data_IF_943785403717
#
_entry.id   IF_943785403717
#
_cell.length_a   1.000
_cell.length_b   1.000
_cell.length_c   1.000
_cell.angle_alpha   90.00
_cell.angle_beta   90.00
_cell.angle_gamma   90.00
#
_symmetry.space_group_name_H-M   'P 1'
#
loop_
_entity.id
_entity.type
_entity.pdbx_description
1 polymer ?
#
# COMPACT_ATOMS: atom_id res chain seq x y z
N UNK A 1 4.27 -6.54 -1.93
CA UNK A 1 3.38 -5.87 -3.59
C UNK A 1 1.72 -5.11 -2.85
N UNK A 2 1.56 -4.07 -2.79
CA UNK A 2 0.80 -3.46 -2.21
C UNK A 2 -0.55 -3.07 -2.97
N UNK A 3 -0.36 -3.80 -4.41
CA UNK A 3 -1.42 -3.13 -5.53
C UNK A 3 -2.69 -4.59 -6.06
N UNK A 4 -3.67 -3.95 -6.49
CA UNK A 4 -4.45 -5.06 -6.82
C UNK A 4 -4.15 -6.39 -5.82
N UNK A 5 -3.88 -7.77 -6.81
CA UNK A 5 -3.58 -8.56 -6.06
C UNK A 5 -2.58 -9.39 -5.78
N UNK A 6 -1.34 -8.09 -5.58
CA UNK A 6 -0.16 -8.15 -5.04
C UNK A 6 0.91 -8.91 -5.60
N UNK A 7 1.10 -9.49 -6.76
CA UNK A 7 1.34 -9.81 -8.14
C UNK A 7 1.94 -9.44 -9.40
N UNK A 8 2.33 -7.81 -9.30
CA UNK A 8 3.27 -6.53 -9.97
C UNK A 8 4.41 -6.79 -10.00
N UNK A 9 5.27 -6.95 -8.60
CA UNK A 9 6.50 -6.90 -8.41
C UNK A 9 7.08 -8.56 -9.35
N UNK A 10 8.17 -8.36 -10.36
CA UNK A 10 9.03 -9.21 -10.98
C UNK A 10 10.20 -9.72 -10.14
N UNK A 11 9.76 -10.69 -8.95
CA UNK A 11 10.83 -11.40 -8.45
C UNK A 11 12.07 -11.52 -8.62
N UNK A 12 12.14 -11.83 -10.00
CA UNK A 12 13.33 -12.63 -10.56
C UNK A 12 14.35 -11.22 -10.78
N UNK A 13 13.50 -10.00 -10.95
CA UNK A 13 14.39 -9.07 -11.49
C UNK A 13 15.04 -8.45 -10.01
N UNK A 14 14.58 -8.71 -8.51
CA UNK A 14 14.63 -8.15 -7.66
C UNK A 14 16.01 -8.25 -7.06
N UNK A 15 16.55 -7.45 -6.51
CA UNK A 15 18.24 -8.13 -5.37
C UNK A 15 17.58 -8.97 -4.86
N UNK A 16 18.83 -9.97 -4.60
CA UNK A 16 19.28 -11.10 -3.67
C UNK A 16 18.54 -11.01 -2.63
N UNK A 17 18.85 -9.62 -2.29
CA UNK A 17 18.37 -9.31 -0.43
C UNK A 17 17.48 -8.86 0.06
N UNK A 18 16.08 -8.80 -0.67
CA UNK A 18 15.37 -8.59 -0.91
C UNK A 18 14.39 -9.67 -0.88
N UNK A 19 13.03 -9.65 0.43
CA UNK A 19 12.39 -10.36 0.42
C UNK A 19 11.04 -9.69 0.22
N UNK A 20 10.44 -10.51 -0.90
CA UNK A 20 9.03 -9.85 -1.15
C UNK A 20 7.67 -10.95 -0.99
N UNK A 21 6.93 -10.20 0.14
CA UNK A 21 5.48 -10.78 0.23
C UNK A 21 4.52 -10.24 -1.02
N UNK A 22 4.13 -11.19 -1.60
CA UNK A 22 2.98 -11.32 -2.31
C UNK A 22 1.97 -12.43 -1.83
N UNK A 23 0.61 -11.93 -2.97
CA UNK A 23 -0.73 -11.97 -2.31
C UNK A 23 -0.76 -11.92 -1.07
N UNK A 24 -0.79 -10.42 -0.24
CA UNK A 24 -1.28 -10.76 1.04
C UNK A 24 -2.42 -10.66 1.70
N UNK A 25 -2.87 -10.89 2.56
CA UNK A 25 -4.34 -11.49 3.43
C UNK A 25 -5.08 -10.32 3.36
N UNK A 26 -6.04 -9.35 2.86
CA UNK A 26 -6.88 -8.22 2.66
C UNK A 26 -7.03 -7.87 4.13
N UNK A 27 -7.13 -9.13 5.36
CA UNK A 27 -7.61 -8.10 6.71
C UNK A 27 -6.23 -7.11 7.08
N UNK A 28 -4.71 -7.34 6.36
CA UNK A 28 -3.74 -6.25 6.52
C UNK A 28 -3.51 -5.69 5.24
N UNK A 29 -3.94 -5.95 4.01
CA UNK A 29 -3.74 -5.66 2.53
C UNK A 29 -2.09 -5.02 2.61
N UNK A 30 -2.04 -3.84 2.41
CA UNK A 30 -0.71 -2.93 2.18
C UNK A 30 0.70 -2.97 3.39
N UNK A 31 -0.17 -3.46 4.66
CA UNK A 31 0.93 -3.73 5.65
C UNK A 31 1.25 -4.64 6.20
N UNK A 32 0.97 -5.68 5.54
CA UNK A 32 0.92 -7.31 6.18
C UNK A 32 2.74 -7.12 5.74
N UNK A 33 2.91 -7.82 7.23
CA UNK A 33 4.11 -8.18 7.25
C UNK A 33 5.28 -7.27 8.42
N UNK A 34 4.67 -6.01 8.53
CA UNK A 34 5.14 -4.87 9.04
C UNK A 34 4.86 -5.24 10.72
N UNK A 35 5.63 -5.23 10.97
CA UNK A 35 5.80 -4.73 12.87
C UNK A 35 6.60 -4.29 13.63
N UNK A 36 6.54 -4.23 14.88
CA UNK A 36 7.86 -3.69 15.76
C UNK A 36 8.75 -3.96 15.65
N UNK A 37 9.00 -4.96 15.35
CA UNK A 37 10.77 -5.48 14.91
C UNK A 37 11.58 -4.78 13.95
N UNK A 38 11.04 -3.57 13.00
CA UNK A 38 11.57 -2.75 12.15
C UNK A 38 11.53 -1.40 12.80
N UNK A 39 12.78 -1.13 12.16
CA UNK A 39 13.31 0.49 12.61
C UNK A 39 12.55 1.76 11.82
N UNK A 40 11.52 1.54 10.85
CA UNK A 40 11.16 2.28 9.81
C UNK A 40 10.43 2.12 8.73
N UNK A 41 9.32 2.37 7.95
CA UNK A 41 8.29 1.99 6.53
C UNK A 41 8.66 3.13 5.75
N UNK A 42 8.47 2.59 4.74
CA UNK A 42 8.51 3.31 3.27
C UNK A 42 7.43 2.67 2.85
N UNK A 43 6.76 4.12 1.68
CA UNK A 43 6.23 3.42 1.29
C UNK A 43 6.04 4.16 -0.55
N UNK A 44 5.48 3.88 -1.51
CA UNK A 44 5.26 4.41 -2.74
C UNK A 44 3.36 4.71 -3.07
N UNK A 45 2.87 5.79 -2.95
CA UNK A 45 1.71 5.51 -3.15
C UNK A 45 1.23 6.83 -4.08
N UNK A 46 0.04 6.94 -4.70
CA UNK A 46 -0.67 8.13 -5.26
C UNK A 46 -1.53 8.84 -4.17
N UNK A 47 -1.67 10.26 -4.44
CA UNK A 47 -2.88 10.74 -3.65
C UNK A 47 -4.46 9.66 -3.38
N UNK A 48 -4.68 10.59 -2.41
CA UNK A 48 -6.21 9.47 -1.80
C UNK A 48 -7.04 10.25 -2.79
N UNK A 49 -8.26 10.00 -2.49
CA UNK A 49 -9.43 9.95 -3.62
C UNK A 49 -9.67 11.52 -3.64
N UNK A 50 -10.24 12.29 -4.31
CA UNK A 50 -10.69 13.75 -4.26
C UNK A 50 -9.94 14.43 -4.26
N UNK A 51 -8.22 14.57 -3.99
CA UNK A 51 -7.17 14.95 -4.24
C UNK A 51 -7.19 15.84 -5.79
N UNK A 52 -7.67 17.08 -6.35
CA UNK A 52 -7.69 18.04 -7.10
C UNK A 52 -6.02 17.67 -7.98
N UNK A 53 -6.49 17.71 -9.38
CA UNK A 53 -5.46 17.74 -10.47
C UNK A 53 -4.50 16.01 -9.73
N UNK A 54 -5.17 15.49 -9.26
CA UNK A 54 -3.98 13.91 -8.91
C UNK A 54 -4.02 13.35 -9.97
N UNK A 55 -3.50 11.98 -10.33
CA UNK A 55 -4.12 11.29 -11.45
C UNK A 55 -3.85 9.57 -10.48
N UNK A 56 -5.25 8.80 -11.05
CA UNK A 56 -5.66 7.74 -10.69
C UNK A 56 -5.76 7.82 -9.02
N UNK A 57 -6.14 9.20 -8.73
CA UNK A 57 -6.32 9.21 -6.98
C UNK A 57 -7.66 8.18 -6.83
N UNK A 58 -7.30 7.63 -5.35
CA UNK A 58 -8.65 6.71 -4.99
C UNK A 58 -7.58 5.86 -3.39
N UNK A 59 -8.48 5.78 -2.92
CA UNK A 59 -8.44 4.84 -1.39
C UNK A 59 -9.40 4.18 -1.03
N UNK A 60 -8.70 2.71 -1.54
CA UNK A 60 -9.48 1.28 -2.13
C UNK A 60 -10.43 2.18 -3.07
N UNK A 61 -12.03 1.15 -3.12
CA UNK A 61 -13.17 1.34 -3.59
C UNK A 61 -14.26 2.40 -2.41
N UNK A 62 -13.72 3.16 -1.57
CA UNK A 62 -14.23 3.60 -0.85
C UNK A 62 -14.24 5.72 -1.05
N UNK A 63 -15.24 6.15 -1.12
CA UNK A 63 -14.97 7.36 -1.09
C UNK A 63 -14.00 8.91 0.00
N UNK A 64 -14.50 8.18 0.92
CA UNK A 64 -14.03 8.68 2.34
C UNK A 64 -13.56 8.12 3.14
N UNK A 65 -11.92 7.70 3.85
CA UNK A 65 -11.50 7.27 5.11
C UNK A 65 -11.36 8.32 6.06
N UNK A 66 -11.84 7.82 7.27
CA UNK A 66 -12.14 9.50 8.07
C UNK A 66 -11.90 8.17 9.43
N UNK A 67 -10.67 9.04 9.80
CA UNK A 67 -9.98 8.18 11.35
C UNK A 67 -9.54 9.44 12.14
N UNK A 68 -10.67 9.21 13.27
CA UNK A 68 -10.62 10.44 14.52
C UNK A 68 -11.38 11.80 13.91
N UNK A 69 -11.85 11.86 12.71
CA UNK A 69 -12.38 13.30 12.29
C UNK A 69 -11.46 13.70 10.91
N UNK A 70 -10.57 13.08 11.05
CA UNK A 70 -9.53 13.65 9.86
C UNK A 70 -9.99 12.19 8.65
N UNK A 71 -9.22 13.14 7.18
CA UNK A 71 -9.58 12.72 6.15
C UNK A 71 -8.27 11.88 5.84
N UNK A 72 -8.00 10.54 5.75
CA UNK A 72 -7.01 10.38 5.21
C UNK A 72 -7.32 9.23 4.06
N UNK A 73 -6.17 8.79 3.19
CA UNK A 73 -6.10 7.73 2.01
C UNK A 73 -4.70 8.43 1.19
#
# INVERSE_FOLDING_TARGET
DSHGKGLNLDFEALPERVELIRQSPEILDQMYGIDESYDGFMFFAHAMRGTLGALLSHVWEVQDLIVNGKRLG
#
